data_IF_335607121042
#
_entry.id   IF_335607121042
#
_cell.length_a   1.000
_cell.length_b   1.000
_cell.length_c   1.000
_cell.angle_alpha   90.00
_cell.angle_beta   90.00
_cell.angle_gamma   90.00
#
_symmetry.space_group_name_H-M   'P 1'
#
loop_
_entity.id
_entity.type
_entity.pdbx_description
1 polymer ?
#
# COMPACT_ATOMS: atom_id res chain seq x y z
N UNK A 1 27.48 -2.15 3.72
CA UNK A 1 26.27 -2.53 3.16
C UNK A 1 25.16 -1.13 2.44
N UNK A 2 24.15 -1.02 3.41
CA UNK A 2 23.03 -0.29 3.23
C UNK A 2 23.76 0.84 2.01
N UNK A 3 24.54 1.48 2.73
CA UNK A 3 25.07 2.78 1.97
C UNK A 3 25.28 2.64 0.62
N UNK A 4 26.05 1.76 -0.01
CA UNK A 4 26.58 1.29 -1.27
C UNK A 4 24.77 0.81 -1.91
N UNK A 5 24.02 0.25 -1.54
CA UNK A 5 22.85 0.02 -1.84
C UNK A 5 21.92 1.72 -2.57
N UNK A 6 22.10 2.61 -1.58
CA UNK A 6 21.62 3.85 -1.64
C UNK A 6 22.91 4.42 -3.04
N UNK A 7 24.00 4.39 -3.26
CA UNK A 7 24.99 5.07 -4.30
C UNK A 7 24.08 4.28 -5.07
N UNK A 8 24.17 3.08 -5.47
CA UNK A 8 23.12 2.32 -6.70
C UNK A 8 21.63 2.42 -7.09
N UNK A 9 21.14 3.00 -6.35
CA UNK A 9 19.92 3.77 -6.22
C UNK A 9 19.72 5.17 -6.80
N UNK A 10 20.53 5.85 -6.45
CA UNK A 10 21.34 7.09 -7.26
C UNK A 10 21.60 6.70 -8.85
N UNK A 11 22.78 5.97 -8.71
CA UNK A 11 23.09 5.81 -10.01
C UNK A 11 21.62 5.29 -11.30
N UNK A 12 20.56 4.93 -10.74
CA UNK A 12 19.42 4.38 -11.18
C UNK A 12 18.40 5.34 -11.40
N UNK A 13 18.76 6.77 -10.99
CA UNK A 13 17.78 7.61 -10.49
C UNK A 13 16.57 7.48 -9.53
N UNK A 14 16.90 6.41 -9.22
CA UNK A 14 15.63 6.19 -7.85
C UNK A 14 15.70 7.44 -6.71
N UNK A 15 14.38 7.98 -6.64
CA UNK A 15 14.00 9.27 -5.71
C UNK A 15 14.38 8.64 -3.91
N UNK A 16 13.83 7.60 -3.48
CA UNK A 16 13.81 7.07 -2.56
C UNK A 16 14.03 5.82 -2.08
N UNK A 17 14.39 5.47 -1.34
CA UNK A 17 15.00 3.88 -0.45
C UNK A 17 14.12 3.63 0.50
N UNK A 18 13.07 2.72 1.26
CA UNK A 18 13.14 1.96 2.49
C UNK A 18 13.71 1.21 2.85
N UNK A 19 14.06 0.83 4.30
CA UNK A 19 14.65 -0.77 4.66
C UNK A 19 13.58 -0.98 6.24
N UNK A 20 13.86 -2.34 6.50
CA UNK A 20 14.02 -2.91 7.62
C UNK A 20 14.68 -2.50 8.86
N UNK A 21 14.33 -2.47 9.66
CA UNK A 21 16.09 -1.78 10.73
C UNK A 21 16.47 -3.04 11.15
N UNK A 22 16.30 -3.83 10.37
CA UNK A 22 17.53 -4.94 10.55
C UNK A 22 18.38 -5.04 9.56
N UNK A 23 17.86 -4.25 8.18
CA UNK A 23 18.67 -4.34 7.14
C UNK A 23 19.17 -2.93 6.99
N UNK A 24 19.05 -1.91 8.00
CA UNK A 24 19.69 -1.38 8.18
C UNK A 24 21.43 -1.40 9.54
N UNK A 25 20.51 -1.60 10.18
CA UNK A 25 21.56 -2.12 11.81
C UNK A 25 21.12 -3.55 11.83
N UNK A 26 21.78 -4.71 11.84
CA UNK A 26 21.81 -5.69 11.53
C UNK A 26 21.94 -6.15 13.36
N UNK A 27 21.17 -7.38 13.25
CA UNK A 27 20.57 -7.70 14.94
C UNK A 27 21.95 -8.12 15.66
N UNK A 28 22.00 -7.52 16.64
CA UNK A 28 23.54 -7.71 17.80
C UNK A 28 24.65 -6.77 17.38
N UNK A 29 24.46 -6.12 16.43
CA UNK A 29 25.71 -5.19 16.13
C UNK A 29 25.79 -4.23 17.40
N UNK A 30 27.43 -4.16 17.75
CA UNK A 30 27.30 -3.06 18.55
C UNK A 30 27.19 -1.82 18.76
N UNK A 31 26.74 -0.48 19.34
CA UNK A 31 26.48 1.05 19.07
C UNK A 31 27.54 1.58 18.05
N UNK A 32 29.41 0.70 18.17
CA UNK A 32 29.94 1.63 18.02
C UNK A 32 29.66 1.47 16.06
N UNK A 33 29.08 0.09 15.79
CA UNK A 33 29.32 -0.30 14.55
C UNK A 33 27.55 0.39 13.69
N UNK A 34 26.86 0.30 14.98
CA UNK A 34 25.63 1.24 14.20
C UNK A 34 25.66 2.75 14.14
N UNK A 35 26.73 3.36 14.88
CA UNK A 35 27.24 4.99 14.67
C UNK A 35 27.75 4.82 13.74
N UNK A 36 29.03 3.75 12.99
CA UNK A 36 29.76 3.71 11.42
C UNK A 36 28.60 3.32 10.83
N UNK A 37 27.54 2.94 10.53
CA UNK A 37 26.51 2.29 10.02
C UNK A 37 25.80 3.54 9.18
N UNK A 38 25.23 4.08 10.28
CA UNK A 38 24.36 5.04 10.37
C UNK A 38 25.31 6.35 9.85
N UNK A 39 26.54 6.64 10.21
CA UNK A 39 27.16 8.16 9.58
C UNK A 39 27.48 7.30 7.68
N UNK A 40 27.37 6.26 7.70
CA UNK A 40 27.82 5.95 6.11
C UNK A 40 27.01 6.04 5.27
N UNK A 41 25.04 5.61 5.96
CA UNK A 41 24.07 5.74 5.18
C UNK A 41 23.91 6.91 5.01
N UNK A 42 23.99 7.76 5.95
CA UNK A 42 23.89 9.31 6.09
C UNK A 42 24.48 10.12 4.38
N UNK A 43 25.83 9.41 4.89
CA UNK A 43 26.71 10.61 3.73
C UNK A 43 26.19 9.72 2.05
N UNK A 44 26.28 8.37 2.33
CA UNK A 44 25.31 7.95 1.14
C UNK A 44 24.31 8.45 0.33
N UNK A 45 23.01 8.69 1.43
CA UNK A 45 21.68 9.30 1.08
C UNK A 45 22.32 11.37 0.22
N UNK A 46 23.26 11.79 1.22
CA UNK A 46 23.12 13.03 0.74
C UNK A 46 24.36 13.38 -0.17
N UNK A 47 25.37 12.43 -0.88
CA UNK A 47 26.06 12.16 -1.54
C UNK A 47 25.04 11.97 -3.24
N UNK A 48 23.76 11.23 -3.07
CA UNK A 48 23.24 10.64 -4.37
C UNK A 48 21.75 11.44 -4.28
N UNK A 49 21.32 12.05 -3.35
CA UNK A 49 20.20 12.58 -3.37
C UNK A 49 18.81 11.76 -3.14
N UNK A 50 19.48 10.47 -2.92
CA UNK A 50 17.90 10.09 -2.44
C UNK A 50 17.74 9.92 -0.85
N UNK A 51 16.68 9.55 -1.17
CA UNK A 51 15.77 9.68 0.41
C UNK A 51 14.89 8.45 1.19
N UNK A 52 14.71 8.97 2.44
CA UNK A 52 14.29 7.42 2.85
C UNK A 52 12.52 7.78 2.79
N UNK A 53 12.37 6.84 2.09
CA UNK A 53 10.50 6.91 1.51
C UNK A 53 9.60 6.50 2.84
N UNK A 54 9.92 5.19 3.07
CA UNK A 54 9.55 4.49 4.82
C UNK A 54 10.84 3.64 5.53
N UNK A 55 10.24 3.34 6.46
CA UNK A 55 10.64 2.77 7.36
C UNK A 55 9.95 1.90 7.98
N UNK A 56 10.55 0.22 8.03
CA UNK A 56 9.36 -0.93 8.87
C UNK A 56 10.57 -1.09 9.64
N UNK A 57 9.65 -1.99 10.80
CA UNK A 57 10.11 -2.97 12.14
C UNK A 57 10.09 -4.62 11.49
N UNK A 58 10.80 -5.30 11.50
CA UNK A 58 11.01 -6.51 11.05
C UNK A 58 10.75 -7.59 12.23
N UNK A 59 9.45 -7.46 12.56
CA UNK A 59 8.44 -8.63 13.48
C UNK A 59 8.52 -9.35 12.91
N UNK A 60 8.99 -10.44 12.12
CA UNK A 60 8.49 -11.72 11.34
C UNK A 60 9.70 -12.41 11.07
N UNK A 61 11.00 -12.25 10.89
CA UNK A 61 12.10 -12.80 10.33
C UNK A 61 12.56 -14.02 11.65
N UNK A 62 12.95 -13.20 12.74
CA UNK A 62 13.20 -13.60 14.07
C UNK A 62 12.55 -15.17 14.60
N UNK A 63 12.87 -15.92 14.70
CA UNK A 63 11.98 -17.04 15.25
C UNK A 63 11.13 -16.40 16.72
N UNK A 64 11.54 -15.68 17.48
CA UNK A 64 10.72 -15.26 19.29
C UNK A 64 9.68 -15.13 18.34
N UNK A 65 8.96 -14.13 17.08
CA UNK A 65 8.03 -13.79 16.92
C UNK A 65 7.01 -14.91 16.01
N UNK A 66 7.35 -15.87 16.03
CA UNK A 66 6.70 -17.35 15.54
C UNK A 66 5.18 -17.55 15.95
N UNK A 67 5.05 -16.82 16.98
CA UNK A 67 3.62 -17.18 17.67
C UNK A 67 2.76 -15.33 17.66
N UNK A 68 3.59 -14.61 16.61
CA UNK A 68 2.77 -13.49 16.41
C UNK A 68 4.31 -12.67 17.36
N UNK A 69 3.95 -10.54 17.16
CA UNK A 69 4.93 -10.03 17.48
C UNK A 69 3.95 -9.31 18.58
N UNK A 70 3.07 -8.29 18.11
CA UNK A 70 1.87 -7.70 18.67
C UNK A 70 1.22 -8.90 19.59
N UNK A 71 0.03 -9.82 18.80
CA UNK A 71 -0.68 -10.41 18.88
C UNK A 71 0.03 -11.67 20.19
N UNK A 72 1.04 -11.74 20.05
CA UNK A 72 1.75 -13.14 20.74
C UNK A 72 0.64 -13.18 21.94
N UNK A 73 0.31 -14.78 22.08
CA UNK A 73 0.15 -15.26 24.02
C UNK A 73 1.47 -14.61 24.81
N UNK A 74 2.48 -14.81 24.44
CA UNK A 74 3.13 -14.38 25.56
C UNK A 74 4.01 -12.77 25.81
N UNK A 75 3.53 -12.47 27.29
CA UNK A 75 3.23 -10.86 27.24
C UNK A 75 5.08 -10.57 27.39
N UNK A 76 5.82 -11.45 27.14
CA UNK A 76 7.44 -10.97 27.13
C UNK A 76 8.13 -10.05 25.62
N UNK A 77 6.92 -11.62 24.70
CA UNK A 77 7.59 -11.24 23.43
C UNK A 77 6.84 -9.98 22.98
N UNK A 78 5.61 -9.71 23.48
CA UNK A 78 5.25 -8.31 22.97
C UNK A 78 5.92 -7.27 23.39
N UNK A 79 6.19 -7.23 24.71
CA UNK A 79 7.67 -6.29 25.15
C UNK A 79 8.29 -5.92 24.61
N UNK A 80 8.61 -7.16 23.76
CA UNK A 80 9.92 -7.11 22.90
C UNK A 80 9.74 -6.52 21.67
N UNK A 81 8.89 -6.57 21.33
CA UNK A 81 8.44 -6.59 19.90
C UNK A 81 7.92 -4.45 19.56
N UNK A 82 7.56 -4.34 21.04
CA UNK A 82 6.80 -2.91 21.46
C UNK A 82 8.44 -1.99 21.95
N UNK A 83 9.56 -2.17 22.55
CA UNK A 83 10.39 -2.12 22.63
C UNK A 83 11.82 -2.09 20.78
N UNK A 84 11.44 -3.08 19.84
CA UNK A 84 11.64 -3.28 18.97
C UNK A 84 11.40 -2.23 17.93
N UNK A 85 10.01 -2.04 17.89
CA UNK A 85 9.34 -1.00 17.25
C UNK A 85 9.38 0.65 17.50
N UNK A 86 10.12 0.75 18.87
CA UNK A 86 10.41 2.02 19.27
C UNK A 86 11.75 2.39 19.11
N UNK A 87 12.37 1.65 19.01
CA UNK A 87 13.69 2.00 18.38
C UNK A 87 13.73 2.29 16.69
N UNK A 88 13.17 1.49 16.27
CA UNK A 88 13.10 1.79 14.85
C UNK A 88 12.24 3.00 14.07
N UNK A 89 11.00 3.44 15.31
CA UNK A 89 10.77 4.53 15.19
C UNK A 89 11.94 5.43 15.14
N UNK A 90 12.90 5.51 16.27
CA UNK A 90 13.80 6.71 16.31
C UNK A 90 14.69 6.67 15.40
N UNK A 91 14.99 5.68 14.63
CA UNK A 91 15.99 5.56 13.82
C UNK A 91 15.26 6.18 12.23
N UNK A 92 13.85 5.11 11.90
CA UNK A 92 13.43 6.50 10.83
C UNK A 92 13.01 7.97 11.37
N UNK A 93 13.04 8.13 12.33
CA UNK A 93 13.21 9.50 12.40
C UNK A 93 14.16 10.36 12.49
N UNK A 94 15.22 9.60 12.69
CA UNK A 94 16.92 10.24 12.37
C UNK A 94 16.96 10.16 10.32
N UNK A 95 16.27 9.67 10.27
CA UNK A 95 16.70 9.35 8.71
C UNK A 95 15.13 10.27 7.86
N UNK A 96 14.35 10.86 8.28
CA UNK A 96 13.75 11.50 8.05
C UNK A 96 12.28 10.69 7.12
N UNK A 97 12.04 9.40 7.52
CA UNK A 97 11.11 8.87 7.14
C UNK A 97 9.60 9.06 7.53
N UNK A 98 8.82 9.74 6.18
CA UNK A 98 7.42 10.30 6.74
C UNK A 98 6.63 9.24 6.90
N UNK A 99 6.64 7.58 6.88
CA UNK A 99 5.81 6.51 7.36
C UNK A 99 7.20 5.57 8.32
N UNK A 100 6.07 4.88 8.96
CA UNK A 100 6.67 4.04 9.67
C UNK A 100 5.97 2.92 9.53
N UNK A 101 5.78 1.51 8.48
CA UNK A 101 4.97 0.84 8.25
C UNK A 101 4.55 -0.77 8.72
N UNK A 102 3.77 -1.52 9.22
CA UNK A 102 3.48 -2.40 9.78
C UNK A 102 2.92 -3.96 8.70
N UNK A 103 4.17 -4.43 8.34
CA UNK A 103 3.53 -5.83 7.71
C UNK A 103 3.16 -6.73 8.94
N UNK A 104 1.79 -7.50 8.95
CA UNK A 104 1.51 -8.26 9.80
C UNK A 104 1.91 -9.91 9.43
N UNK A 105 3.35 -10.32 8.96
CA UNK A 105 3.64 -11.23 8.53
C UNK A 105 3.41 -12.25 9.34
N UNK A 106 3.50 -12.40 11.11
CA UNK A 106 3.53 -13.65 12.18
C UNK A 106 2.32 -12.85 12.87
N UNK A 107 1.57 -11.71 12.28
CA UNK A 107 0.30 -11.24 13.35
C UNK A 107 -1.00 -12.07 12.90
N UNK A 108 -1.11 -13.15 13.11
CA UNK A 108 -2.14 -14.48 13.04
C UNK A 108 -2.50 -15.82 13.20
N UNK A 109 -3.00 -16.66 12.62
CA UNK A 109 -3.00 -17.79 13.72
C UNK A 109 -2.38 -19.01 12.19
N UNK A 110 -2.32 -20.10 12.61
CA UNK A 110 -2.32 -21.38 11.62
C UNK A 110 -3.23 -22.60 12.29
N UNK A 111 -3.95 -22.47 13.73
CA UNK A 111 -4.54 -23.25 14.41
C UNK A 111 -5.51 -22.45 14.71
N UNK A 112 -7.27 -22.21 14.27
CA UNK A 112 -8.24 -21.23 14.92
C UNK A 112 -7.69 -21.94 16.16
N UNK A 113 -8.00 -22.41 17.36
CA UNK A 113 -7.74 -22.26 18.93
C UNK A 113 -6.47 -22.38 19.48
N UNK A 114 -5.66 -21.77 19.03
CA UNK A 114 -4.25 -21.39 19.43
C UNK A 114 -3.85 -20.16 19.77
N UNK A 115 -5.03 -18.77 19.68
CA UNK A 115 -5.67 -17.80 20.17
C UNK A 115 -6.69 -17.41 20.19
N UNK A 116 -7.26 -16.42 21.30
CA UNK A 116 -8.47 -15.57 21.08
C UNK A 116 -8.42 -14.54 19.85
N UNK A 117 -9.35 -14.49 19.00
CA UNK A 117 -9.66 -13.26 18.09
C UNK A 117 -9.43 -11.48 18.45
N UNK A 118 -10.54 -11.51 19.66
CA UNK A 118 -10.89 -10.19 20.20
C UNK A 118 -9.93 -9.40 21.19
N UNK A 119 -8.92 -10.69 21.63
CA UNK A 119 -8.00 -10.13 22.87
C UNK A 119 -6.64 -9.77 21.98
N UNK A 120 -6.21 -10.73 20.83
CA UNK A 120 -5.54 -10.18 19.72
C UNK A 120 -5.87 -9.21 19.34
N UNK A 121 -6.67 -8.70 19.11
CA UNK A 121 -7.00 -7.41 18.10
C UNK A 121 -6.74 -6.15 19.01
N UNK A 122 -6.90 -6.31 20.71
CA UNK A 122 -7.22 -5.61 21.35
C UNK A 122 -5.46 -5.42 21.85
N UNK A 123 -4.91 -6.23 21.71
CA UNK A 123 -3.30 -5.98 22.18
C UNK A 123 -2.79 -5.52 21.00
N UNK A 124 -2.93 -5.96 19.50
CA UNK A 124 -2.38 -5.14 18.60
C UNK A 124 -2.95 -3.86 18.59
N UNK A 125 -4.20 -3.19 19.28
CA UNK A 125 -4.34 -1.91 19.27
C UNK A 125 -3.98 -1.26 20.44
N UNK A 126 -3.26 -1.65 21.55
CA UNK A 126 -2.70 -1.16 22.49
C UNK A 126 -1.32 -1.02 22.08
N UNK A 127 -0.87 -1.96 20.90
CA UNK A 127 0.07 -1.40 20.62
C UNK A 127 0.59 -0.16 20.22
N UNK A 128 -0.33 -0.14 18.96
CA UNK A 128 -0.35 0.80 17.87
C UNK A 128 -1.11 2.23 18.45
N UNK A 129 -2.15 2.36 19.69
CA UNK A 129 -1.80 3.65 20.37
C UNK A 129 -0.80 3.85 21.10
N UNK A 130 0.05 3.13 22.07
CA UNK A 130 1.10 3.16 22.48
C UNK A 130 2.36 3.93 21.60
N UNK A 131 2.36 3.48 20.14
CA UNK A 131 3.23 4.33 19.43
C UNK A 131 2.89 5.32 18.55
N UNK A 132 1.61 5.76 18.84
CA UNK A 132 0.97 7.15 18.56
C UNK A 132 1.19 7.86 19.66
N UNK A 133 1.08 7.54 20.71
CA UNK A 133 1.57 8.57 21.67
C UNK A 133 3.10 8.63 22.05
N UNK A 134 3.56 7.71 21.80
CA UNK A 134 5.42 8.05 21.53
C UNK A 134 5.53 9.18 20.27
N UNK A 135 5.38 8.73 19.40
CA UNK A 135 4.98 9.65 17.70
C UNK A 135 5.37 10.55 18.53
N UNK A 136 4.03 11.19 18.74
CA UNK A 136 3.25 12.86 19.02
C UNK A 136 4.61 13.18 20.38
N UNK A 137 4.83 12.40 21.28
CA UNK A 137 5.60 12.94 22.54
C UNK A 137 6.71 13.45 21.96
N UNK A 138 7.60 12.37 21.18
CA UNK A 138 9.01 12.84 20.05
C UNK A 138 8.95 14.30 19.23
N UNK A 139 7.34 14.37 18.76
CA UNK A 139 7.38 15.45 17.88
C UNK A 139 8.27 14.87 16.15
N UNK A 140 7.55 13.22 16.27
CA UNK A 140 8.37 13.18 15.26
C UNK A 140 7.31 13.50 14.27
N UNK A 141 8.12 13.89 12.56
CA UNK A 141 7.31 14.23 11.21
C UNK A 141 6.70 12.84 10.51
N UNK A 142 6.69 11.71 11.53
CA UNK A 142 6.34 10.62 10.90
C UNK A 142 4.46 9.75 11.05
N UNK A 143 4.04 9.19 10.30
CA UNK A 143 2.94 8.50 10.74
C UNK A 143 3.03 7.32 10.35
N UNK A 144 2.06 6.33 10.95
CA UNK A 144 2.20 4.77 10.99
C UNK A 144 1.39 4.45 9.37
N UNK A 145 1.52 3.35 8.69
CA UNK A 145 0.52 2.57 7.99
C UNK A 145 1.00 1.16 8.24
N UNK A 146 -0.73 0.80 7.88
CA UNK A 146 -0.45 -0.96 7.80
C UNK A 146 -0.82 -1.37 6.28
N UNK A 147 0.23 -2.92 6.33
CA UNK A 147 0.75 -3.22 4.97
C UNK A 147 -0.22 -4.83 5.40
N UNK A 148 -1.68 -4.88 4.77
CA UNK A 148 -2.64 -6.21 5.13
C UNK A 148 -2.18 -7.03 3.78
N UNK A 149 -2.06 -8.05 4.56
CA UNK A 149 -2.04 -9.70 3.81
C UNK A 149 -2.89 -10.54 4.26
N UNK A 150 -3.73 -11.24 3.23
CA UNK A 150 -4.71 -12.11 3.65
C UNK A 150 -3.74 -13.34 4.31
N UNK A 151 -2.94 -13.47 3.82
CA UNK A 151 -2.41 -15.07 4.03
C UNK A 151 -0.76 -14.92 4.24
N UNK A 152 -0.01 -15.80 4.18
CA UNK A 152 1.46 -15.93 4.17
C UNK A 152 2.71 -15.26 4.48
N UNK A 153 3.25 -15.43 5.89
CA UNK A 153 3.41 -17.19 6.14
C UNK A 153 2.52 -17.64 7.23
N UNK A 154 1.57 -17.05 7.07
CA UNK A 154 0.45 -17.58 8.20
C UNK A 154 -0.49 -18.08 7.62
N UNK A 155 -1.71 -19.11 7.93
CA UNK A 155 -2.73 -19.54 7.09
C UNK A 155 -3.60 -18.71 7.24
N UNK A 156 -4.19 -17.69 8.62
CA UNK A 156 -4.81 -16.92 8.54
C UNK A 156 -4.37 -15.66 9.11
N UNK A 157 -3.95 -14.53 8.86
CA UNK A 157 -3.38 -13.16 9.00
C UNK A 157 -4.73 -12.14 9.61
N UNK A 158 -4.32 -11.68 11.01
CA UNK A 158 -5.19 -10.41 10.87
C UNK A 158 -5.27 -9.20 10.27
N UNK A 159 -6.15 -8.66 9.86
CA UNK A 159 -6.15 -7.42 9.32
C UNK A 159 -5.99 -7.56 7.89
N UNK A 160 -6.45 -8.96 6.89
CA UNK A 160 -6.20 -9.73 5.79
C UNK A 160 -6.53 -8.58 4.54
N UNK A 161 -7.60 -7.29 4.46
CA UNK A 161 -7.37 -6.68 3.44
C UNK A 161 -7.47 -5.10 3.81
N UNK A 162 -7.92 -3.75 2.82
CA UNK A 162 -7.29 -2.82 3.29
C UNK A 162 -8.41 -2.98 3.85
N UNK A 163 -9.51 -2.97 3.62
CA UNK A 163 -10.63 -2.83 4.23
C UNK A 163 -10.82 -3.14 5.83
N UNK A 164 -10.50 -4.55 5.98
CA UNK A 164 -10.04 -4.95 7.28
C UNK A 164 -9.60 -3.62 8.20
N UNK A 165 -7.98 -3.46 7.59
CA UNK A 165 -7.31 -2.75 8.30
C UNK A 165 -7.83 -1.03 8.60
N UNK A 166 -8.67 -0.35 7.54
CA UNK A 166 -9.20 0.80 7.19
C UNK A 166 -10.09 0.44 8.55
N UNK A 167 -11.51 -0.42 9.09
CA UNK A 167 -11.97 -0.48 9.48
C UNK A 167 -11.78 -0.50 11.26
N UNK A 168 -10.13 -1.30 11.28
CA UNK A 168 -9.53 -1.23 12.42
C UNK A 168 -8.99 -0.23 12.78
N UNK A 169 -8.41 0.74 12.02
CA UNK A 169 -7.95 1.82 12.70
C UNK A 169 -9.02 2.88 12.97
N UNK A 170 -9.85 3.06 12.47
CA UNK A 170 -10.87 3.50 13.24
C UNK A 170 -11.65 3.68 14.58
N UNK A 171 -10.78 2.42 15.38
CA UNK A 171 -10.61 1.93 17.11
C UNK A 171 -9.50 2.74 17.80
N UNK A 172 -8.69 2.91 16.90
CA UNK A 172 -7.81 4.17 17.60
C UNK A 172 -7.97 4.97 18.42
N UNK A 173 -7.23 5.28 19.15
CA UNK A 173 -6.95 6.38 19.93
C UNK A 173 -7.24 7.86 18.87
N UNK A 174 -5.87 7.91 17.92
CA UNK A 174 -6.31 8.73 16.97
C UNK A 174 -6.07 8.19 15.65
N UNK A 175 -7.01 8.18 15.02
CA UNK A 175 -7.53 7.24 13.83
C UNK A 175 -6.22 8.32 12.45
N UNK A 176 -6.33 9.52 12.71
CA UNK A 176 -5.65 10.29 11.93
C UNK A 176 -3.93 9.78 11.88
N UNK A 177 -3.48 9.04 12.40
CA UNK A 177 -2.04 9.26 13.14
C UNK A 177 -1.60 7.72 11.75
N UNK A 178 -2.78 6.96 11.42
CA UNK A 178 -2.41 5.77 11.04
C UNK A 178 -3.53 5.81 9.96
N UNK A 179 -2.90 5.16 8.45
CA UNK A 179 -3.07 4.89 7.40
C UNK A 179 -3.02 3.68 7.08
N UNK A 180 -2.88 3.01 5.54
CA UNK A 180 -2.43 1.61 4.67
C UNK A 180 -1.65 2.07 3.90
N UNK A 181 -0.76 0.91 3.65
CA UNK A 181 0.28 0.77 2.86
C UNK A 181 -0.07 -0.59 2.08
N UNK A 182 -1.30 -0.34 0.95
CA UNK A 182 -1.79 -1.51 0.48
C UNK A 182 -0.62 -2.09 -0.72
N UNK A 183 -0.56 -3.51 -0.77
CA UNK A 183 0.16 -3.60 -2.24
C UNK A 183 -0.59 -5.01 -3.15
N UNK A 184 -0.17 -4.57 -4.06
CA UNK A 184 -1.24 -5.27 -5.66
C UNK A 184 -0.75 -6.83 -5.34
N UNK A 185 0.32 -7.46 -4.74
CA UNK A 185 0.00 -8.54 -4.56
C UNK A 185 -0.78 -9.42 -3.53
N UNK A 186 -1.04 -8.63 -2.65
CA UNK A 186 -1.50 -8.86 -1.42
C UNK A 186 -3.48 -8.89 -1.72
N UNK A 187 -3.48 -8.27 -2.32
CA UNK A 187 -5.44 -7.80 -2.27
C UNK A 187 -5.64 -9.08 -3.67
N UNK A 188 -4.55 -8.88 -4.62
CA UNK A 188 -4.67 -10.39 -5.50
C UNK A 188 -4.94 -11.71 -4.77
N UNK A 189 -3.86 -11.44 -3.67
CA UNK A 189 -4.37 -13.10 -3.69
C UNK A 189 -5.26 -13.30 -2.59
N UNK A 190 -6.15 -12.17 -2.22
CA UNK A 190 -7.44 -12.38 -1.53
C UNK A 190 -8.58 -12.30 -2.87
N UNK A 191 -8.30 -12.27 -3.74
CA UNK A 191 -9.05 -12.37 -5.32
C UNK A 191 -9.99 -10.93 -5.56
N UNK A 192 -9.74 -10.42 -4.48
CA UNK A 192 -9.90 -9.02 -4.20
C UNK A 192 -9.60 -7.71 -5.56
N UNK A 193 -10.54 -6.84 -6.00
CA UNK A 193 -9.77 -5.95 -6.96
C UNK A 193 -8.80 -4.66 -5.69
N UNK A 194 -7.55 -4.76 -6.44
CA UNK A 194 -6.79 -3.64 -5.50
C UNK A 194 -7.12 -2.41 -6.02
N UNK A 195 -7.37 -2.06 -7.25
CA UNK A 195 -7.65 -0.55 -7.96
C UNK A 195 -8.90 -0.33 -6.81
N UNK A 196 -10.02 -0.96 -6.72
CA UNK A 196 -11.26 -0.62 -5.63
C UNK A 196 -10.36 -0.57 -4.18
N UNK A 197 -9.73 -1.48 -3.61
CA UNK A 197 -9.34 -1.35 -2.67
C UNK A 197 -8.43 0.06 -1.83
N UNK A 198 -7.64 0.70 -2.83
CA UNK A 198 -6.89 1.83 -2.97
C UNK A 198 -7.50 3.13 -3.19
N UNK A 199 -8.84 2.59 -4.11
CA UNK A 199 -9.91 3.85 -4.00
C UNK A 199 -10.63 4.06 -2.90
N UNK A 200 -10.54 3.23 -2.20
CA UNK A 200 -11.67 3.15 -0.97
C UNK A 200 -10.54 4.02 0.35
N UNK A 201 -9.39 3.38 0.37
CA UNK A 201 -8.43 4.18 0.75
C UNK A 201 -8.02 5.80 0.74
N UNK A 202 -8.08 6.03 -0.42
CA UNK A 202 -7.71 7.41 -1.21
C UNK A 202 -9.38 8.35 -0.54
N UNK A 203 -10.39 7.66 -0.79
CA UNK A 203 -11.74 8.50 -0.67
C UNK A 203 -11.99 8.39 0.83
N UNK A 204 -10.79 7.66 1.98
CA UNK A 204 -11.05 7.64 3.62
C UNK A 204 -9.66 8.71 3.62
N UNK A 205 -8.78 9.50 2.92
CA UNK A 205 -8.00 9.77 3.21
C UNK A 205 -6.71 8.77 3.97
N UNK A 206 -6.84 7.72 3.87
CA UNK A 206 -5.74 6.79 4.42
C UNK A 206 -4.72 5.84 3.49
N UNK A 207 -4.76 6.16 2.28
CA UNK A 207 -3.42 5.81 1.30
C UNK A 207 -2.58 6.86 1.98
N UNK A 208 -1.52 6.43 3.07
CA UNK A 208 -0.49 6.92 3.25
C UNK A 208 1.17 6.14 2.23
N UNK A 209 1.44 5.49 2.05
CA UNK A 209 1.79 4.74 1.09
C UNK A 209 1.68 3.89 0.27
N UNK A 210 2.30 3.18 -0.40
CA UNK A 210 1.36 2.13 -1.78
C UNK A 210 2.74 1.52 -2.04
N UNK A 211 2.65 -0.14 -2.40
CA UNK A 211 3.40 -1.09 -2.87
C UNK A 211 3.17 -1.68 -4.03
N UNK A 212 3.96 -1.51 -5.01
CA UNK A 212 3.55 -1.59 -6.34
C UNK A 212 4.26 -2.62 -6.71
N UNK A 213 3.60 -3.72 -7.38
CA UNK A 213 4.43 -5.12 -7.81
C UNK A 213 3.44 -5.88 -8.46
N UNK A 214 3.49 -7.17 -8.96
CA UNK A 214 2.40 -7.23 -10.02
C UNK A 214 2.75 -9.05 -9.42
N UNK A 215 1.72 -9.58 -9.37
CA UNK A 215 0.93 -11.09 -9.60
C UNK A 215 0.35 -11.75 -10.07
N UNK A 216 0.76 -13.13 -10.37
CA UNK A 216 -0.62 -13.83 -11.03
C UNK A 216 -1.62 -14.67 -9.72
N UNK A 217 -2.61 -14.80 -10.77
CA UNK A 217 -4.10 -14.97 -9.80
C UNK A 217 -3.47 -16.35 -9.47
N UNK A 218 -3.89 -16.78 -8.23
CA UNK A 218 -4.16 -18.10 -7.63
C UNK A 218 -2.78 -18.41 -7.53
N UNK A 219 -1.62 -17.99 -6.86
CA UNK A 219 -0.15 -17.78 -6.59
C UNK A 219 0.02 -17.02 -5.11
N UNK A 220 0.92 -17.59 -4.59
CA UNK A 220 1.29 -16.97 -3.04
C UNK A 220 2.08 -15.84 -3.72
N UNK A 221 2.36 -15.15 -2.96
CA UNK A 221 3.30 -13.77 -2.78
C UNK A 221 4.20 -14.04 -4.02
N UNK A 222 4.47 -13.08 -5.08
CA UNK A 222 5.97 -13.52 -5.68
C UNK A 222 6.46 -12.30 -5.93
N UNK A 223 5.50 -11.03 -5.31
CA UNK A 223 6.61 -9.81 -5.53
C UNK A 223 7.35 -9.31 -7.31
N UNK A 224 6.64 -9.92 -8.17
CA UNK A 224 6.90 -9.94 -9.54
C UNK A 224 7.04 -7.68 -9.85
N UNK A 225 7.59 -7.52 -10.92
CA UNK A 225 8.02 -6.27 -11.45
C UNK A 225 7.08 -6.26 -12.14
N UNK A 226 6.32 -4.31 -11.36
CA UNK A 226 5.36 -3.78 -11.14
C UNK A 226 4.92 -3.64 -13.36
N UNK A 227 3.99 -3.76 -13.31
CA UNK A 227 3.39 -4.18 -15.16
C UNK A 227 3.43 -5.44 -16.03
N UNK A 228 3.92 -6.43 -15.08
CA UNK A 228 4.58 -7.45 -15.73
C UNK A 228 3.36 -8.84 -15.98
N UNK A 229 2.64 -8.96 -15.38
CA UNK A 229 0.86 -9.75 -15.28
C UNK A 229 -0.56 -8.64 -15.31
N UNK A 230 -0.52 -8.20 -14.61
CA UNK A 230 -1.27 -7.14 -14.68
C UNK A 230 -1.57 -5.99 -15.01
N UNK A 231 -1.45 -5.87 -16.60
CA UNK A 231 -1.22 -4.63 -17.54
C UNK A 231 -2.47 -3.72 -17.23
N UNK A 232 -3.98 -4.04 -17.44
CA UNK A 232 -4.50 -3.34 -17.44
C UNK A 232 -5.37 -3.20 -16.53
N UNK A 233 -4.97 -3.88 -15.28
CA UNK A 233 -5.68 -3.41 -13.57
C UNK A 233 -4.39 -2.78 -13.52
N UNK A 234 -3.24 -2.75 -13.69
CA UNK A 234 -2.20 -1.83 -13.30
C UNK A 234 -2.48 -0.49 -13.99
N UNK A 235 -2.48 -0.20 -15.68
CA UNK A 235 -3.34 0.85 -16.02
C UNK A 235 -4.50 1.57 -15.04
N UNK A 236 -5.35 0.95 -14.93
CA UNK A 236 -6.56 1.89 -14.13
C UNK A 236 -5.85 2.18 -12.56
N UNK A 237 -5.38 1.05 -12.01
CA UNK A 237 -4.56 1.95 -10.68
C UNK A 237 -3.55 3.17 -10.97
N UNK A 238 -3.03 3.45 -12.04
CA UNK A 238 -2.30 4.57 -12.15
C UNK A 238 -2.94 5.43 -12.85
N UNK A 239 -3.67 5.63 -13.95
CA UNK A 239 -4.94 6.36 -14.07
C UNK A 239 -5.96 6.89 -12.75
N UNK A 240 -6.31 6.02 -11.93
CA UNK A 240 -6.44 6.15 -10.07
C UNK A 240 -5.47 7.09 -9.31
N UNK A 241 -4.25 6.88 -9.32
CA UNK A 241 -3.44 7.85 -8.49
C UNK A 241 -3.18 9.25 -9.16
N UNK A 242 -3.01 9.00 -10.43
CA UNK A 242 -2.86 10.25 -11.06
C UNK A 242 -4.30 11.85 -10.80
N UNK A 243 -5.42 10.76 -11.36
CA UNK A 243 -6.59 11.54 -11.33
C UNK A 243 -6.63 12.07 -10.11
N UNK A 244 -6.54 11.26 -9.13
CA UNK A 244 -6.17 11.51 -7.53
C UNK A 244 -5.45 12.86 -7.13
N UNK A 245 -4.48 12.87 -7.83
CA UNK A 245 -3.18 14.15 -7.40
C UNK A 245 -2.55 13.38 -6.02
N UNK A 246 -2.50 11.65 -5.99
CA UNK A 246 -2.04 11.19 -4.95
C UNK A 246 -0.59 11.61 -5.44
N UNK A 247 0.03 12.14 -4.23
CA UNK A 247 1.08 12.40 -3.60
C UNK A 247 2.53 11.67 -3.27
N UNK A 248 1.95 10.85 -2.56
CA UNK A 248 3.13 10.15 -1.98
C UNK A 248 3.78 9.19 -2.38
N UNK A 249 4.78 8.14 -1.79
CA UNK A 249 5.92 7.65 -2.79
C UNK A 249 5.14 6.17 -3.73
N UNK A 250 5.87 6.50 -4.61
CA UNK A 250 5.25 4.85 -5.57
C UNK A 250 6.30 4.50 -4.94
N UNK A 251 6.43 2.69 -4.50
CA UNK A 251 7.21 2.11 -4.23
C UNK A 251 6.85 0.85 -4.95
N UNK A 252 8.21 -0.27 -4.88
CA UNK A 252 7.96 -1.18 -5.58
C UNK A 252 8.87 -2.09 -4.82
N UNK A 253 7.86 -2.84 -4.32
CA UNK A 253 7.87 -4.15 -3.42
C UNK A 253 7.77 -5.36 -4.10
N UNK A 254 8.84 -5.08 -5.20
CA UNK A 254 9.46 -6.62 -6.28
C UNK A 254 10.95 -6.80 -5.69
N UNK A 255 11.23 -7.31 -6.44
CA UNK A 255 12.52 -8.19 -6.69
C UNK A 255 13.07 -8.93 -7.92
N UNK A 256 13.96 -8.90 -8.00
CA UNK A 256 14.42 -9.76 -9.59
C UNK A 256 13.61 -11.21 -9.46
N UNK A 257 13.66 -11.75 -10.79
CA UNK A 257 14.07 -13.03 -10.71
C UNK A 257 15.13 -14.16 -9.49
N UNK A 258 14.91 -15.05 -9.40
CA UNK A 258 15.92 -15.70 -8.46
C UNK A 258 17.17 -16.55 -9.16
N UNK A 259 17.18 -16.56 -10.55
CA UNK A 259 17.81 -17.02 -11.70
C UNK A 259 18.50 -15.29 -11.81
N UNK A 260 18.89 -14.29 -11.74
CA UNK A 260 19.27 -13.44 -12.10
C UNK A 260 20.64 -12.95 -11.35
N UNK A 261 21.45 -12.37 -12.28
CA UNK A 261 22.72 -12.34 -11.80
C UNK A 261 23.55 -10.62 -12.14
N UNK A 262 24.48 -10.31 -11.68
CA UNK A 262 24.90 -9.04 -12.24
C UNK A 262 24.49 -7.84 -12.40
N UNK A 263 24.45 -7.24 -13.89
CA UNK A 263 23.43 -6.17 -13.81
C UNK A 263 21.85 -6.22 -13.76
N UNK A 264 21.56 -7.86 -14.26
CA UNK A 264 20.04 -8.38 -14.38
C UNK A 264 19.56 -8.04 -13.16
N UNK A 265 19.91 -8.14 -12.18
CA UNK A 265 19.56 -7.77 -10.64
C UNK A 265 18.83 -6.33 -10.74
N UNK A 266 19.12 -5.72 -11.46
CA UNK A 266 18.47 -4.18 -11.31
C UNK A 266 17.52 -3.68 -12.76
N UNK A 267 17.29 -4.96 -13.54
CA UNK A 267 16.54 -4.21 -14.21
C UNK A 267 15.04 -4.80 -14.03
N UNK A 268 14.60 -5.09 -13.24
CA UNK A 268 13.30 -5.20 -12.54
C UNK A 268 12.93 -3.77 -12.11
N UNK A 269 14.28 -3.25 -11.24
CA UNK A 269 14.09 -1.87 -10.80
C UNK A 269 13.47 -0.64 -11.79
N UNK A 270 14.61 -0.55 -12.73
CA UNK A 270 14.53 0.17 -14.08
C UNK A 270 13.25 -0.16 -14.80
N UNK A 271 12.62 -1.52 -14.98
CA UNK A 271 11.66 -1.75 -15.45
C UNK A 271 10.11 -1.56 -14.75
N UNK A 272 10.17 -1.66 -13.35
CA UNK A 272 9.13 -1.24 -12.40
C UNK A 272 9.12 0.11 -12.94
N UNK A 273 10.10 1.22 -12.82
CA UNK A 273 9.74 2.74 -13.07
C UNK A 273 8.94 3.18 -14.30
N UNK A 274 9.77 2.50 -15.32
CA UNK A 274 9.58 2.41 -16.85
C UNK A 274 8.45 2.17 -17.06
N UNK A 275 7.69 1.12 -16.72
CA UNK A 275 6.31 0.91 -16.55
C UNK A 275 5.39 1.32 -15.98
N UNK A 276 5.56 2.26 -15.12
CA UNK A 276 4.69 2.90 -14.08
C UNK A 276 4.69 4.67 -14.75
N UNK A 277 5.55 4.99 -15.51
CA UNK A 277 5.71 6.18 -16.35
C UNK A 277 5.08 6.40 -17.72
N UNK A 278 5.48 4.79 -18.11
CA UNK A 278 4.38 4.60 -19.21
C UNK A 278 3.06 4.68 -19.55
N UNK A 279 2.51 3.81 -18.15
CA UNK A 279 1.19 3.59 -17.62
C UNK A 279 0.61 5.19 -17.43
N UNK A 280 1.06 5.73 -16.80
CA UNK A 280 0.86 7.12 -16.15
C UNK A 280 0.68 8.20 -17.68
N UNK A 281 1.57 8.04 -18.80
CA UNK A 281 1.24 8.39 -19.54
C UNK A 281 -0.10 8.21 -20.62
N UNK A 282 -0.28 6.84 -20.76
CA UNK A 282 -1.21 6.36 -21.22
C UNK A 282 -2.73 7.02 -20.74
N UNK A 283 -2.75 6.87 -19.30
CA UNK A 283 -3.84 7.17 -18.54
C UNK A 283 -4.10 8.55 -18.57
N UNK A 284 -2.72 9.74 -19.17
CA UNK A 284 -3.74 11.02 -19.49
C UNK A 284 -4.19 10.59 -20.66
N UNK A 285 -3.16 10.20 -21.78
CA UNK A 285 -3.82 10.03 -23.11
C UNK A 285 -5.21 9.60 -23.06
N UNK A 286 -5.70 8.57 -22.76
CA UNK A 286 -7.50 8.22 -22.46
C UNK A 286 -8.16 9.14 -21.79
N UNK A 287 -7.87 9.62 -20.56
CA UNK A 287 -8.59 10.67 -20.12
C UNK A 287 -8.37 11.85 -21.09
N UNK A 288 -7.62 11.93 -21.87
CA UNK A 288 -7.92 13.46 -22.45
C UNK A 288 -9.08 13.17 -24.05
N UNK A 289 -8.66 11.93 -24.30
CA UNK A 289 -9.53 11.37 -25.50
C UNK A 289 -10.48 12.15 -26.03
N UNK A 290 -10.71 12.38 -27.04
CA UNK A 290 -12.44 12.70 -26.82
C UNK A 290 -13.37 11.81 -27.10
N UNK A 291 -13.04 10.66 -27.32
CA UNK A 291 -14.31 9.50 -27.66
C UNK A 291 -14.27 8.65 -26.15
N UNK A 292 -12.98 8.95 -25.78
CA UNK A 292 -13.39 8.43 -24.46
C UNK A 292 -14.38 9.88 -23.28
N UNK A 293 -13.59 10.27 -23.14
CA UNK A 293 -15.09 11.55 -22.81
C UNK A 293 -16.74 11.39 -23.54
N UNK A 294 -16.69 11.47 -24.55
CA UNK A 294 -18.24 11.22 -25.25
C UNK A 294 -19.04 9.66 -24.42
N UNK A 295 -17.74 8.50 -24.60
CA UNK A 295 -18.36 7.61 -23.76
C UNK A 295 -19.06 7.90 -22.33
N UNK A 296 -17.74 8.20 -21.70
CA UNK A 296 -18.40 8.83 -20.20
C UNK A 296 -19.56 9.39 -19.69
N UNK A 297 -20.13 10.60 -21.18
CA UNK A 297 -20.81 11.46 -21.09
C UNK A 297 -22.42 10.20 -21.55
N UNK A 298 -22.09 9.79 -22.27
CA UNK A 298 -23.53 8.64 -22.47
C UNK A 298 -23.62 7.60 -21.38
N UNK A 299 -22.53 7.12 -21.06
CA UNK A 299 -22.67 6.35 -20.02
C UNK A 299 -22.94 6.93 -18.62
N UNK A 300 -23.28 8.15 -18.44
CA UNK A 300 -23.93 8.82 -17.38
C UNK A 300 -22.49 8.96 -16.00
N UNK A 301 -21.38 8.65 -16.85
CA UNK A 301 -20.06 8.78 -16.08
C UNK A 301 -20.29 9.75 -14.86
N UNK A 302 -20.19 11.11 -15.62
CA UNK A 302 -20.21 12.49 -14.91
C UNK A 302 -21.14 13.05 -13.88
N UNK A 303 -22.24 12.12 -13.97
CA UNK A 303 -22.98 12.18 -12.67
C UNK A 303 -23.01 11.90 -11.63
N UNK A 304 -21.93 10.91 -11.70
CA UNK A 304 -21.40 10.32 -10.35
C UNK A 304 -21.26 11.30 -9.32
N UNK A 305 -20.59 12.70 -9.69
CA UNK A 305 -20.00 13.36 -8.48
C UNK A 305 -21.13 14.26 -7.86
N UNK A 306 -22.50 14.13 -8.31
CA UNK A 306 -23.83 15.00 -8.19
C UNK A 306 -24.64 13.93 -7.05
N UNK A 307 -25.05 14.65 -6.01
CA UNK A 307 -25.57 13.42 -5.07
C UNK A 307 -27.28 13.61 -5.57
N UNK A 308 -27.73 12.05 -5.58
CA UNK A 308 -28.63 11.75 -6.42
C UNK A 308 -29.93 12.28 -6.08
N UNK A 309 -30.26 12.14 -4.71
CA UNK A 309 -31.31 12.47 -4.08
C UNK A 309 -31.01 13.82 -2.46
N UNK A 310 -29.74 14.06 -2.83
CA UNK A 310 -29.63 15.36 -1.83
C UNK A 310 -29.67 14.16 -0.38
N UNK A 311 -29.38 15.56 0.82
CA UNK A 311 -29.71 15.02 2.29
C UNK A 311 -31.48 14.76 2.61
N UNK A 312 -31.20 13.65 3.19
CA UNK A 312 -32.53 13.27 4.10
C UNK A 312 -33.65 14.17 4.39
N UNK A 313 -34.93 14.24 4.06
CA UNK A 313 -36.02 14.53 4.98
C UNK A 313 -37.16 13.94 4.58
N UNK A 314 -37.94 14.29 5.64
CA UNK A 314 -39.48 13.42 5.64
C UNK A 314 -40.17 13.60 4.11
N UNK A 315 -39.68 15.08 3.41
CA UNK A 315 -40.81 15.54 2.48
C UNK A 315 -39.85 14.92 1.18
N UNK A 316 -38.27 14.82 1.22
CA UNK A 316 -37.87 14.39 -0.17
C UNK A 316 -38.03 12.79 -0.17
N UNK A 317 -38.79 12.28 0.86
CA UNK A 317 -38.26 10.44 1.31
C UNK A 317 -39.94 10.78 0.29
N UNK A 318 -41.07 11.33 1.03
CA UNK A 318 -42.22 11.23 0.07
C UNK A 318 -42.53 11.72 -1.16
N UNK A 319 -41.86 12.80 -1.53
CA UNK A 319 -41.83 12.95 -3.13
C UNK A 319 -41.17 11.87 -3.63
N UNK A 320 -39.84 11.39 -3.54
CA UNK A 320 -39.26 9.84 -4.57
C UNK A 320 -40.52 9.42 -3.92
N UNK A 321 -41.17 8.79 -3.29
CA UNK A 321 -41.67 7.42 -3.14
C UNK A 321 -43.32 7.88 -3.78
N UNK A 322 -43.42 8.93 -4.55
CA UNK A 322 -44.43 9.02 -5.19
C UNK A 322 -43.74 9.26 -6.91
N UNK A 323 -43.10 9.14 -7.00
CA UNK A 323 -42.08 9.17 -8.38
C UNK A 323 -42.39 8.16 -9.18
N UNK A 324 -43.02 7.91 -10.20
CA UNK A 324 -43.24 6.66 -11.46
C UNK A 324 -42.08 6.36 -11.93
N UNK A 325 -41.35 5.47 -12.07
CA UNK A 325 -39.91 4.63 -12.79
C UNK A 325 -40.83 3.62 -13.81
N UNK A 326 -40.60 3.73 -14.88
CA UNK A 326 -40.38 2.74 -16.01
C UNK A 326 -39.41 1.91 -16.07
N UNK A 327 -39.17 0.96 -15.21
CA UNK A 327 -38.04 -0.22 -14.55
C UNK A 327 -37.80 -0.67 -16.59
N UNK A 328 -38.89 -1.57 -16.82
CA UNK A 328 -38.51 -1.44 -18.57
C UNK A 328 -37.78 -0.56 -19.80
N UNK A 329 -38.21 0.45 -19.59
CA UNK A 329 -37.33 1.28 -20.32
C UNK A 329 -35.89 1.85 -20.01
N UNK A 330 -35.63 1.50 -18.40
CA UNK A 330 -34.57 2.02 -17.54
C UNK A 330 -33.86 1.12 -18.33
N UNK A 331 -34.16 -0.28 -18.30
CA UNK A 331 -33.28 -1.36 -17.80
C UNK A 331 -32.59 -1.57 -20.08
N UNK A 332 -33.09 -0.77 -20.95
CA UNK A 332 -33.06 -0.70 -22.29
C UNK A 332 -31.53 0.07 -22.29
N UNK A 333 -31.08 0.63 -21.24
CA UNK A 333 -30.30 1.59 -21.06
C UNK A 333 -29.24 1.27 -21.89
N UNK A 334 -28.01 1.15 -22.68
CA UNK A 334 -26.76 0.99 -22.30
C UNK A 334 -25.71 1.43 -21.96
N UNK A 335 -24.47 1.32 -21.33
CA UNK A 335 -23.71 2.17 -20.80
C UNK A 335 -22.18 2.07 -21.56
N UNK A 336 -22.07 1.49 -22.74
CA UNK A 336 -20.94 1.58 -23.18
C UNK A 336 -19.63 1.25 -22.77
N UNK A 337 -19.74 -0.41 -21.64
CA UNK A 337 -18.95 -0.56 -21.27
C UNK A 337 -17.69 -1.17 -22.13
N UNK A 338 -18.04 -2.08 -23.31
CA UNK A 338 -17.54 -2.59 -24.20
C UNK A 338 -16.82 -1.68 -24.59
N UNK A 339 -16.72 -0.72 -25.10
CA UNK A 339 -16.39 0.57 -25.97
C UNK A 339 -15.20 1.58 -25.06
N UNK A 340 -15.86 1.25 -23.62
CA UNK A 340 -14.82 2.03 -22.60
C UNK A 340 -13.74 1.14 -22.06
N UNK A 341 -14.07 0.13 -22.52
CA UNK A 341 -12.42 -0.83 -22.23
C UNK A 341 -12.16 -1.18 -23.01
N UNK A 342 -12.56 -1.36 -24.29
CA UNK A 342 -11.71 -1.36 -26.07
C UNK A 342 -11.10 -0.31 -25.94
N UNK A 343 -11.63 0.87 -25.56
CA UNK A 343 -10.66 2.10 -25.61
C UNK A 343 -9.13 1.79 -24.73
N UNK A 344 -9.57 1.87 -23.15
CA UNK A 344 -8.71 1.60 -22.22
C UNK A 344 -7.52 0.92 -23.13
N UNK A 345 -7.41 -0.74 -23.23
CA UNK A 345 -6.81 -1.86 -24.78
C UNK A 345 -6.15 -0.57 -25.73
N UNK A 346 -6.86 0.03 -26.42
CA UNK A 346 -6.40 0.66 -27.47
C UNK A 346 -5.20 2.00 -27.41
N UNK A 347 -5.69 2.32 -26.26
CA UNK A 347 -4.30 3.54 -25.55
C UNK A 347 -3.24 2.89 -24.97
N UNK A 348 -3.06 1.16 -24.33
CA UNK A 348 -2.36 0.59 -23.72
C UNK A 348 -1.32 0.26 -24.61
N UNK A 349 -2.24 -0.75 -25.56
CA UNK A 349 -1.60 -1.27 -26.58
C UNK A 349 -0.93 -0.10 -27.55
N UNK A 350 -0.70 1.10 -27.48
CA UNK A 350 -0.96 1.98 -28.45
C UNK A 350 -1.52 2.01 -29.77
N UNK A 351 -2.32 1.48 -29.97
CA UNK A 351 -3.34 1.77 -31.24
C UNK A 351 -3.84 3.22 -31.31
N UNK A 352 -4.02 3.90 -30.42
CA UNK A 352 -4.30 5.35 -29.87
C UNK A 352 -3.45 5.96 -29.20
N UNK A 353 -3.19 7.64 -29.69
CA UNK A 353 -2.34 8.16 -29.36
C UNK A 353 -2.74 9.29 -28.26
#
# INVERSE_FOLDING_TARGET
YPANFVRKLGELNVWGVSFHDDDLLPYKSSLSEQDKIKKDFRKALDDSGVVVSMATTNLFTHPVFKDGAFTSNDPQIRKYAIQKVLKALDVGAEFGAPTAVFWGGREGVEAAGSKYPLDALERYREALNFFIGYIKDKGYKMRMAFEPKPNEPRGDTFLPTIGHALAFIETLDDPSMVGVNPEVAHETMAGLSFYQGVAQAIWQKKLFHIDLNDQKIGRYDQDLRFGSEGIKDNFFLVRLLEKTGYSGPKHFDSRPYRNEHGDGIWEFTKNSMKNYLALAEKARAYDADPEVKEAHKVSGHDSLAQPTVGGYSSDSANKLKQEVFDADKLAERSFFNERLDQLALDHILGLKK
#
